data_IF_360815177402
#
_entry.id   IF_360815177402
#
_cell.length_a   1.000
_cell.length_b   1.000
_cell.length_c   1.000
_cell.angle_alpha   90.00
_cell.angle_beta   90.00
_cell.angle_gamma   90.00
#
_symmetry.space_group_name_H-M   'P 1'
#
loop_
_entity.id
_entity.type
_entity.pdbx_description
1 polymer ?
#
# COMPACT_ATOMS: atom_id res chain seq x y z
N UNK A 1 16.83 6.11 -2.58
CA UNK A 1 16.48 5.42 -1.84
C UNK A 1 16.25 3.99 -2.98
N UNK A 2 16.68 2.57 -2.27
CA UNK A 2 16.53 1.88 -2.98
C UNK A 2 14.92 0.88 -2.84
N UNK A 3 14.57 0.66 -3.70
CA UNK A 3 13.20 -0.23 -3.37
C UNK A 3 13.68 -1.76 -2.91
N UNK A 4 14.49 -2.43 -2.79
CA UNK A 4 14.86 -3.42 -1.97
C UNK A 4 14.57 -2.92 -0.35
N UNK A 5 14.69 -2.05 0.11
CA UNK A 5 14.57 -0.90 0.86
C UNK A 5 13.32 -0.94 1.65
N UNK A 6 12.42 -0.29 0.52
CA UNK A 6 10.94 -0.44 0.67
C UNK A 6 10.34 -1.41 0.97
N UNK A 7 10.86 -2.19 0.27
CA UNK A 7 10.22 -3.69 -0.02
C UNK A 7 10.76 -4.52 0.48
N UNK A 8 10.86 -5.28 1.52
CA UNK A 8 12.14 -5.81 2.16
C UNK A 8 11.66 -7.52 1.92
N UNK A 9 10.23 -7.64 1.24
CA UNK A 9 10.10 -8.96 1.24
C UNK A 9 9.84 -9.66 -0.53
N UNK A 10 9.97 -10.35 -0.69
CA UNK A 10 10.16 -11.68 -1.85
C UNK A 10 10.00 -10.85 -3.44
N UNK A 11 10.62 -11.23 -3.98
CA UNK A 11 10.34 -11.18 -5.21
C UNK A 11 9.17 -12.38 -5.69
N UNK A 12 8.21 -11.05 -6.70
CA UNK A 12 7.01 -11.25 -7.17
C UNK A 12 5.91 -11.07 -6.07
N UNK A 13 6.29 -10.15 -5.31
CA UNK A 13 5.18 -9.22 -4.68
C UNK A 13 4.75 -8.31 -5.49
N UNK A 14 3.19 -8.20 -5.73
CA UNK A 14 2.59 -7.06 -6.95
C UNK A 14 3.30 -5.64 -6.62
N UNK A 15 3.51 -5.26 -5.81
CA UNK A 15 4.16 -3.69 -5.31
C UNK A 15 5.56 -3.63 -5.70
N UNK A 16 5.82 -4.69 -5.52
CA UNK A 16 7.08 -4.95 -6.11
C UNK A 16 7.57 -4.72 -7.61
N UNK A 17 6.64 -5.45 -8.34
CA UNK A 17 6.37 -5.99 -9.76
C UNK A 17 5.89 -4.14 -9.85
N UNK A 18 4.96 -3.78 -9.61
CA UNK A 18 4.36 -2.73 -10.40
C UNK A 18 5.32 -1.47 -10.14
N UNK A 19 6.17 -1.80 -9.37
CA UNK A 19 7.35 -0.03 -8.85
C UNK A 19 9.00 -0.44 -9.97
N UNK A 20 8.70 -2.12 -10.53
CA UNK A 20 10.01 -1.95 -11.44
C UNK A 20 8.94 -1.78 -12.60
N UNK A 21 7.66 -1.79 -13.20
CA UNK A 21 7.09 -1.68 -14.73
C UNK A 21 7.96 -0.77 -15.35
N UNK A 22 8.35 -0.81 -16.37
CA UNK A 22 8.87 -0.06 -17.16
C UNK A 22 7.42 1.51 -17.72
N UNK A 23 7.36 2.65 -17.68
CA UNK A 23 6.24 3.42 -17.64
C UNK A 23 6.33 4.03 -18.98
N UNK A 24 7.66 3.97 -19.66
CA UNK A 24 7.59 4.72 -20.96
C UNK A 24 6.51 3.97 -22.27
N UNK A 25 6.14 2.79 -21.95
CA UNK A 25 4.58 2.82 -23.35
C UNK A 25 3.46 2.84 -22.78
N UNK A 26 3.66 3.19 -21.73
CA UNK A 26 2.18 4.19 -21.20
C UNK A 26 1.96 5.21 -21.46
N UNK A 27 0.42 5.82 -21.74
CA UNK A 27 0.18 6.66 -22.43
C UNK A 27 -0.22 7.57 -20.88
N UNK A 28 -0.20 9.26 -21.41
CA UNK A 28 -0.01 10.11 -20.43
C UNK A 28 -1.56 9.46 -19.39
N UNK A 29 -2.38 8.83 -20.35
CA UNK A 29 -4.04 9.44 -19.79
C UNK A 29 -4.41 7.79 -18.77
N UNK A 30 -3.76 6.29 -19.25
CA UNK A 30 -3.23 5.36 -18.79
C UNK A 30 -2.77 6.17 -16.90
N UNK A 31 -1.15 6.77 -17.43
CA UNK A 31 -0.42 6.58 -15.90
C UNK A 31 -1.53 7.96 -15.03
N UNK A 32 -2.36 8.85 -15.32
CA UNK A 32 -3.14 9.57 -14.56
C UNK A 32 -4.10 8.25 -14.29
N UNK A 33 -4.76 7.74 -14.74
CA UNK A 33 -5.77 6.70 -14.53
C UNK A 33 -4.73 5.75 -13.18
N UNK A 34 -3.87 5.53 -13.49
CA UNK A 34 -3.06 5.02 -12.45
C UNK A 34 -2.62 5.16 -11.21
N UNK A 35 -2.80 6.98 -11.24
CA UNK A 35 -2.44 7.29 -10.18
C UNK A 35 -3.92 7.83 -9.00
N UNK A 36 -4.58 7.55 -9.76
CA UNK A 36 -6.10 7.79 -9.18
C UNK A 36 -6.34 6.56 -8.44
N UNK A 37 -6.11 5.29 -8.97
CA UNK A 37 -5.75 3.91 -8.52
C UNK A 37 -5.06 3.49 -7.34
N UNK A 38 -3.92 4.61 -7.63
CA UNK A 38 -2.77 4.01 -6.26
C UNK A 38 -3.27 4.70 -5.19
N UNK A 39 -3.96 5.83 -5.36
CA UNK A 39 -4.49 6.94 -4.09
C UNK A 39 -5.37 5.89 -3.86
N UNK A 40 -6.55 5.73 -3.76
CA UNK A 40 -7.27 4.73 -3.57
C UNK A 40 -6.63 3.52 -3.00
N UNK A 41 -5.95 3.30 -3.72
CA UNK A 41 -5.34 2.00 -2.61
C UNK A 41 -4.40 2.29 -1.30
N UNK A 42 -4.09 3.39 -1.84
CA UNK A 42 -3.59 4.07 -0.18
C UNK A 42 -4.67 4.29 0.97
N UNK A 43 -5.87 4.72 0.26
CA UNK A 43 -7.13 4.69 1.52
C UNK A 43 -7.16 3.73 1.95
N UNK A 44 -7.36 2.70 1.45
CA UNK A 44 -7.72 1.26 1.35
C UNK A 44 -7.12 0.35 2.43
N UNK A 45 -5.70 0.84 2.26
CA UNK A 45 -4.83 0.49 3.38
C UNK A 45 -4.96 1.02 4.78
N UNK A 46 -4.69 2.54 4.44
CA UNK A 46 -5.06 3.26 5.63
C UNK A 46 -6.17 3.13 6.50
N UNK A 47 -7.65 2.68 5.35
CA UNK A 47 -8.98 2.41 6.08
C UNK A 47 -8.46 0.71 7.04
N UNK A 48 -7.66 0.13 6.43
CA UNK A 48 -7.36 -1.05 7.20
C UNK A 48 -6.80 -1.06 8.14
N UNK A 49 -5.73 0.10 8.21
CA UNK A 49 -4.82 0.01 8.87
C UNK A 49 -5.35 0.47 10.40
N UNK A 50 -6.17 1.58 10.30
CA UNK A 50 -7.73 2.20 11.00
C UNK A 50 -8.16 1.26 11.99
N UNK A 51 -8.58 0.02 11.29
CA UNK A 51 -9.31 -0.32 11.81
C UNK A 51 -8.79 -1.61 12.83
N UNK A 52 -7.85 -2.08 11.98
CA UNK A 52 -7.07 -3.30 12.97
C UNK A 52 -6.11 -2.52 13.96
N UNK A 53 -5.78 -1.24 14.04
CA UNK A 53 -5.13 -0.59 15.27
C UNK A 53 -6.49 -0.48 16.32
N UNK A 54 -7.35 -0.14 15.65
CA UNK A 54 -8.65 0.33 16.48
C UNK A 54 -9.00 -0.84 17.59
N UNK A 55 -9.28 -2.10 16.64
CA UNK A 55 -9.80 -2.93 17.19
C UNK A 55 -8.55 -3.76 18.47
N UNK A 56 -7.24 -3.81 18.25
CA UNK A 56 -6.26 -4.10 18.98
C UNK A 56 -6.02 -2.66 20.44
N UNK A 57 -6.68 -1.36 19.97
CA UNK A 57 -7.06 -0.96 21.16
C UNK A 57 -7.81 -1.17 21.82
N UNK A 58 -9.14 -1.11 21.42
CA UNK A 58 -10.22 -1.70 22.08
C UNK A 58 -9.66 -3.13 22.86
N UNK A 59 -8.94 -4.41 22.20
CA UNK A 59 -9.34 -4.95 22.86
C UNK A 59 -8.21 -4.79 23.98
N UNK A 60 -6.85 -4.38 24.35
CA UNK A 60 -6.67 -3.39 25.19
C UNK A 60 -6.75 -2.95 26.21
N UNK A 61 -8.36 -2.24 25.96
CA UNK A 61 -9.11 -1.39 27.30
C UNK A 61 -9.40 -2.31 27.75
N UNK A 62 -10.10 -3.48 27.62
CA UNK A 62 -10.43 -4.39 27.89
C UNK A 62 -9.92 -5.65 29.03
N UNK A 63 -8.79 -5.38 29.10
CA UNK A 63 -7.47 -5.88 30.05
C UNK A 63 -6.93 -4.64 30.79
N UNK A 64 -7.09 -3.18 30.58
CA UNK A 64 -6.72 -2.94 31.79
C UNK A 64 -7.88 -2.19 32.20
N UNK A 65 -7.56 -2.62 33.63
CA UNK A 65 -8.37 -1.85 34.61
C UNK A 65 -7.93 -1.78 35.81
#
# INVERSE_FOLDING_TARGET
MDLDDLFPSKPGDPLVELAKQDLDPISIEELRARIEALKAEIARVEAHIDRATKHRSDAEELFKK
#
